data_IF_021930800510
#
_entry.id   IF_021930800510
#
_cell.length_a   1.000
_cell.length_b   1.000
_cell.length_c   1.000
_cell.angle_alpha   90.00
_cell.angle_beta   90.00
_cell.angle_gamma   90.00
#
_symmetry.space_group_name_H-M   'P 1'
#
loop_
_entity.id
_entity.type
_entity.pdbx_description
1 polymer ?
#
# COMPACT_ATOMS: atom_id res chain seq x y z
N UNK A 1 18.52 35.11 -9.86
CA UNK A 1 17.98 34.00 -9.21
C UNK A 1 18.65 33.10 -8.66
N UNK A 2 18.52 32.81 -7.35
CA UNK A 2 19.71 32.18 -6.72
C UNK A 2 20.10 31.10 -6.75
N UNK A 3 21.43 31.07 -7.20
CA UNK A 3 22.06 29.49 -7.65
C UNK A 3 21.33 28.43 -6.37
N UNK A 4 21.15 28.25 -5.30
CA UNK A 4 20.32 27.66 -4.33
C UNK A 4 19.32 26.95 -5.37
N UNK A 5 18.02 27.95 -5.76
CA UNK A 5 16.42 28.18 -6.56
C UNK A 5 17.28 27.12 -7.55
N UNK A 6 17.98 27.56 -8.49
CA UNK A 6 18.11 26.70 -9.88
C UNK A 6 19.02 25.41 -9.63
N UNK A 7 19.53 24.93 -8.40
CA UNK A 7 20.11 23.67 -8.37
C UNK A 7 18.65 22.93 -7.81
N UNK A 8 17.68 23.65 -6.98
CA UNK A 8 16.35 22.69 -7.01
C UNK A 8 15.70 22.58 -7.59
N UNK A 9 15.58 23.52 -8.75
CA UNK A 9 14.35 23.28 -9.79
C UNK A 9 14.83 22.63 -10.83
N UNK A 10 16.08 22.37 -11.47
CA UNK A 10 16.75 21.30 -11.74
C UNK A 10 16.44 19.87 -11.23
N UNK A 11 16.45 19.91 -9.79
CA UNK A 11 16.56 18.70 -9.30
C UNK A 11 15.42 18.03 -9.54
N UNK A 12 14.46 18.87 -9.28
CA UNK A 12 12.75 18.19 -9.83
C UNK A 12 12.61 17.57 -11.05
N UNK A 13 12.83 18.64 -12.35
CA UNK A 13 12.99 18.29 -13.42
C UNK A 13 13.63 16.43 -13.25
N UNK A 14 14.69 16.84 -13.17
CA UNK A 14 15.78 15.46 -13.49
C UNK A 14 14.73 14.12 -12.27
N UNK A 15 14.44 14.47 -11.40
CA UNK A 15 13.38 13.50 -10.35
C UNK A 15 12.17 13.65 -11.45
N UNK A 16 11.81 13.93 -12.03
CA UNK A 16 10.19 13.57 -12.69
C UNK A 16 11.33 12.83 -14.40
N UNK A 17 12.30 13.09 -14.85
CA UNK A 17 12.84 11.98 -15.63
C UNK A 17 12.77 10.89 -15.46
N UNK A 18 13.51 10.66 -13.69
CA UNK A 18 13.48 9.57 -13.77
C UNK A 18 12.38 8.75 -13.19
N UNK A 19 11.38 9.32 -13.06
CA UNK A 19 9.75 8.67 -12.57
C UNK A 19 9.43 8.40 -14.15
N UNK A 20 9.57 9.23 -14.96
CA UNK A 20 8.86 8.74 -16.48
C UNK A 20 9.52 7.42 -17.08
N UNK A 21 10.95 7.46 -16.67
CA UNK A 21 11.67 6.14 -16.94
C UNK A 21 11.18 5.09 -15.96
N UNK A 22 11.02 5.46 -14.79
CA UNK A 22 10.40 3.98 -13.89
C UNK A 22 9.50 3.76 -13.96
N UNK A 23 8.41 4.60 -14.68
CA UNK A 23 6.80 3.82 -15.32
C UNK A 23 6.58 2.76 -16.70
N UNK A 24 7.88 2.97 -17.06
CA UNK A 24 7.93 2.18 -18.05
C UNK A 24 8.97 1.13 -18.19
N UNK A 25 10.28 1.22 -17.08
CA UNK A 25 10.99 0.12 -17.55
C UNK A 25 10.72 -1.05 -16.51
N UNK A 26 10.98 -2.14 -16.92
CA UNK A 26 10.54 -3.87 -16.48
C UNK A 26 11.36 -4.52 -16.16
N UNK A 27 12.59 -3.99 -15.98
CA UNK A 27 13.85 -4.77 -15.17
C UNK A 27 14.06 -4.07 -13.78
N UNK A 28 14.07 -4.98 -12.94
CA UNK A 28 13.90 -4.41 -11.54
C UNK A 28 15.51 -3.77 -10.98
N UNK A 29 16.48 -4.44 -11.98
CA UNK A 29 18.10 -3.44 -11.71
C UNK A 29 17.91 -2.07 -11.81
N UNK A 30 17.33 -2.24 -13.42
CA UNK A 30 17.08 -0.48 -14.26
C UNK A 30 16.30 0.01 -13.12
N UNK A 31 15.32 -0.54 -12.58
CA UNK A 31 15.03 0.47 -11.59
C UNK A 31 15.11 0.64 -10.24
N UNK A 32 16.13 -0.14 -9.45
CA UNK A 32 16.79 0.11 -8.30
C UNK A 32 17.89 1.08 -8.75
N UNK A 33 18.56 0.93 -9.96
CA UNK A 33 19.51 2.45 -10.12
C UNK A 33 18.58 3.67 -10.24
N UNK A 34 17.22 3.43 -10.79
CA UNK A 34 16.75 4.87 -11.19
C UNK A 34 16.24 5.29 -9.67
N UNK A 35 15.89 4.26 -8.67
CA UNK A 35 15.16 4.38 -7.15
C UNK A 35 16.96 5.06 -6.58
N UNK A 36 17.35 4.35 -6.83
CA UNK A 36 19.25 5.31 -5.99
C UNK A 36 19.33 6.16 -6.06
N UNK A 37 19.12 6.90 -7.85
CA UNK A 37 19.61 8.10 -7.89
C UNK A 37 18.45 9.46 -7.69
N UNK A 38 17.43 8.53 -7.63
CA UNK A 38 16.30 9.52 -7.06
C UNK A 38 16.66 9.63 -5.16
N UNK A 39 16.85 8.88 -4.79
CA UNK A 39 17.46 8.89 -3.39
C UNK A 39 18.66 9.60 -3.40
N UNK A 40 19.64 9.56 -3.62
CA UNK A 40 20.31 11.03 -4.07
C UNK A 40 20.28 12.19 -4.61
N UNK A 41 19.25 12.70 -5.24
CA UNK A 41 18.67 14.13 -5.49
C UNK A 41 17.90 14.21 -4.12
N UNK A 42 17.24 13.06 -3.29
CA UNK A 42 16.60 13.83 -2.02
C UNK A 42 17.54 13.80 -1.00
N UNK A 43 18.77 13.12 -0.90
CA UNK A 43 19.55 13.49 0.11
C UNK A 43 19.96 14.75 0.28
N UNK A 44 19.90 15.65 -0.88
CA UNK A 44 20.73 16.91 -1.15
C UNK A 44 19.68 18.04 -0.36
N UNK A 45 18.03 17.85 -0.64
CA UNK A 45 17.45 18.49 -0.78
C UNK A 45 15.89 17.57 0.79
N UNK A 46 16.28 17.31 1.92
CA UNK A 46 15.62 15.90 2.68
C UNK A 46 14.38 17.18 3.13
N UNK A 47 14.32 18.00 3.52
CA UNK A 47 12.81 19.27 3.43
C UNK A 47 12.15 19.51 2.52
N UNK A 48 12.75 18.89 1.31
CA UNK A 48 11.74 19.56 0.12
C UNK A 48 10.53 18.31 0.45
N UNK A 49 9.51 18.70 0.49
CA UNK A 49 8.19 17.52 0.50
C UNK A 49 8.22 17.64 -1.24
N UNK A 50 8.11 18.18 -2.08
CA UNK A 50 7.70 18.38 -3.52
C UNK A 50 8.99 17.08 -4.08
N UNK A 51 10.21 17.06 -3.42
CA UNK A 51 11.54 16.04 -3.93
C UNK A 51 11.07 15.12 -3.12
N UNK A 52 10.63 14.92 -1.74
CA UNK A 52 10.38 13.43 -0.95
C UNK A 52 9.03 12.32 -1.50
N UNK A 53 8.22 14.10 -2.52
CA UNK A 53 6.79 13.09 -3.18
C UNK A 53 7.42 12.95 -4.12
N UNK A 54 8.19 13.46 -5.10
CA UNK A 54 8.75 12.77 -6.49
C UNK A 54 9.87 11.26 -6.05
N UNK A 55 10.61 11.09 -5.12
CA UNK A 55 10.85 9.65 -4.96
C UNK A 55 10.03 8.40 -4.27
N UNK A 56 9.46 8.90 -3.57
CA UNK A 56 8.10 7.91 -3.48
C UNK A 56 7.12 7.73 -4.25
N UNK A 57 7.02 8.50 -5.11
CA UNK A 57 6.40 7.72 -6.34
C UNK A 57 7.38 6.64 -7.17
N UNK A 58 9.21 7.29 -7.01
CA UNK A 58 9.60 6.18 -7.75
C UNK A 58 9.58 4.65 -6.83
N UNK A 59 9.76 4.67 -6.06
CA UNK A 59 9.96 3.88 -4.44
C UNK A 59 8.82 2.90 -4.95
N UNK A 60 7.47 3.58 -5.51
CA UNK A 60 5.88 2.97 -5.66
C UNK A 60 6.26 1.95 -6.69
N UNK A 61 6.95 2.88 -8.06
CA UNK A 61 7.06 1.71 -9.32
C UNK A 61 8.31 0.97 -8.88
N UNK A 62 9.36 0.70 -8.07
CA UNK A 62 10.36 -0.26 -7.85
C UNK A 62 9.44 -1.27 -7.25
N UNK A 63 8.64 -0.85 -6.16
CA UNK A 63 8.10 -2.02 -5.42
C UNK A 63 6.96 -3.07 -6.63
N UNK A 64 6.62 -2.59 -7.66
CA UNK A 64 6.43 -3.35 -8.35
C UNK A 64 7.20 -4.25 -9.31
N UNK A 65 8.33 -3.99 -9.13
CA UNK A 65 9.05 -4.89 -9.66
C UNK A 65 9.85 -5.94 -8.65
N UNK A 66 9.62 -5.43 -7.67
CA UNK A 66 10.81 -6.46 -6.34
C UNK A 66 9.26 -7.83 -6.46
N UNK A 67 10.31 -8.50 -6.23
CA UNK A 67 9.59 -10.14 -6.36
C UNK A 67 10.12 -10.57 -4.69
N UNK A 68 11.27 -10.53 -4.33
CA UNK A 68 11.50 -10.90 -2.85
C UNK A 68 11.13 -9.73 -1.95
N UNK A 69 10.64 -10.66 -0.72
CA UNK A 69 10.03 -9.82 0.30
C UNK A 69 10.73 -9.27 1.34
N UNK A 70 12.23 -9.16 1.67
CA UNK A 70 12.88 -8.34 1.97
C UNK A 70 13.35 -7.28 1.82
N UNK A 71 13.52 -7.23 0.31
CA UNK A 71 13.37 -5.36 -0.76
C UNK A 71 12.45 -5.05 -1.11
N UNK A 72 11.71 -5.53 -0.78
CA UNK A 72 9.90 -4.81 -0.90
C UNK A 72 9.74 -4.24 0.42
N UNK A 73 9.94 -5.11 1.91
CA UNK A 73 10.05 -4.27 2.99
C UNK A 73 10.70 -3.54 3.22
N UNK A 74 12.36 -3.14 2.81
CA UNK A 74 13.62 -2.55 2.69
C UNK A 74 12.42 -1.12 2.00
N UNK A 75 12.44 -1.33 0.87
CA UNK A 75 11.24 -0.20 0.45
C UNK A 75 10.32 0.99 0.70
N UNK A 76 9.24 -0.18 1.99
CA UNK A 76 8.30 0.07 2.56
C UNK A 76 9.13 0.91 3.92
N UNK A 77 10.01 0.38 4.15
CA UNK A 77 10.34 1.28 5.69
C UNK A 77 10.69 2.68 4.80
N UNK A 78 11.46 2.42 3.91
CA UNK A 78 11.92 3.85 3.47
C UNK A 78 10.96 5.13 2.92
N UNK A 79 9.54 4.38 2.63
CA UNK A 79 8.18 5.39 2.62
C UNK A 79 7.73 5.14 3.61
N UNK A 80 7.78 4.56 4.59
CA UNK A 80 7.43 5.55 6.24
C UNK A 80 7.95 5.87 6.19
N UNK A 81 9.38 6.21 6.54
CA UNK A 81 10.23 7.40 7.13
C UNK A 81 9.91 8.49 6.24
N UNK A 82 9.57 8.69 5.08
CA UNK A 82 9.62 9.71 4.23
C UNK A 82 7.49 10.07 4.75
N UNK A 83 6.63 8.92 4.96
CA UNK A 83 4.89 9.74 5.60
C UNK A 83 5.22 9.93 6.89
N UNK A 84 6.63 9.52 8.12
CA UNK A 84 6.40 10.25 8.86
C UNK A 84 7.01 11.60 9.16
N UNK A 85 7.91 11.95 8.33
CA UNK A 85 8.29 13.02 8.24
C UNK A 85 7.73 14.34 7.45
N UNK A 86 6.27 14.13 7.55
CA UNK A 86 5.22 14.74 6.30
C UNK A 86 4.34 13.95 6.36
N UNK A 87 3.49 13.84 7.83
CA UNK A 87 2.21 13.09 8.28
C UNK A 87 1.27 14.29 7.16
N UNK A 88 1.02 15.10 7.28
CA UNK A 88 -0.50 16.06 6.66
C UNK A 88 -0.25 15.70 5.21
N UNK A 89 0.55 15.18 4.55
CA UNK A 89 0.70 15.19 2.94
C UNK A 89 -0.14 13.87 2.52
N UNK A 90 -1.31 14.51 2.07
CA UNK A 90 -2.18 13.31 1.30
C UNK A 90 -1.66 12.33 0.09
N UNK A 91 -1.33 13.26 -0.47
CA UNK A 91 0.43 12.52 -1.36
C UNK A 91 0.81 11.25 -1.40
N UNK A 92 1.77 11.91 -0.37
CA UNK A 92 2.41 11.16 0.03
C UNK A 92 1.99 9.92 0.68
N UNK A 93 0.62 9.99 1.75
CA UNK A 93 -0.10 9.29 2.35
C UNK A 93 -0.87 8.24 1.13
N UNK A 94 -0.99 8.64 0.21
CA UNK A 94 -1.40 7.67 -1.00
C UNK A 94 -0.18 6.70 -1.26
N UNK A 95 0.85 7.21 -1.00
CA UNK A 95 2.10 6.49 -1.91
C UNK A 95 2.53 5.28 -0.76
N UNK A 96 1.96 5.50 0.28
CA UNK A 96 2.32 4.19 1.60
C UNK A 96 1.31 3.79 1.42
N UNK A 97 0.32 3.99 1.26
CA UNK A 97 -0.70 3.30 1.18
C UNK A 97 -0.64 2.03 -0.33
N UNK A 98 -0.17 2.85 -0.88
CA UNK A 98 0.06 1.97 -2.12
C UNK A 98 0.70 0.96 -1.92
N UNK A 99 2.03 0.99 -1.40
CA UNK A 99 3.06 0.05 -1.18
C UNK A 99 2.73 -1.19 0.00
N UNK A 100 1.77 -0.59 1.01
CA UNK A 100 1.66 -1.53 1.88
C UNK A 100 0.43 -2.38 0.69
N UNK A 101 -0.36 -2.20 0.18
CA UNK A 101 -0.90 -2.87 -0.37
C UNK A 101 -0.26 -3.89 -1.30
N UNK A 102 0.76 -3.57 -2.51
CA UNK A 102 2.00 -4.62 -3.11
C UNK A 102 2.73 -5.26 -1.59
N UNK A 103 2.96 -5.24 -0.85
CA UNK A 103 3.77 -5.76 0.14
C UNK A 103 2.42 -7.10 0.89
N UNK A 104 1.15 -6.37 0.71
CA UNK A 104 0.56 -7.21 1.38
C UNK A 104 -0.51 -8.47 0.09
N UNK A 105 -0.12 -8.70 -0.83
CA UNK A 105 0.10 -9.16 -2.20
C UNK A 105 1.46 -10.54 -1.92
N UNK A 106 2.31 -10.48 -1.34
CA UNK A 106 3.74 -10.73 -1.02
C UNK A 106 3.54 -11.77 0.32
N UNK A 107 3.00 -10.89 0.97
CA UNK A 107 3.33 -11.44 2.88
C UNK A 107 2.43 -13.04 2.45
N UNK A 108 3.01 -14.04 3.20
CA UNK A 108 1.95 -15.66 3.30
C UNK A 108 1.93 -15.18 4.71
N UNK A 109 2.75 -14.81 5.59
CA UNK A 109 2.64 -14.68 7.20
C UNK A 109 1.78 -14.34 7.67
N UNK A 110 0.75 -14.75 8.31
CA UNK A 110 -0.87 -13.50 8.96
C UNK A 110 -0.28 -12.62 9.68
N UNK A 111 0.28 -13.08 10.77
CA UNK A 111 1.05 -12.09 11.65
C UNK A 111 2.02 -11.07 10.58
N UNK A 112 2.53 -10.97 9.63
CA UNK A 112 3.14 -10.02 8.91
C UNK A 112 1.99 -9.19 8.30
N UNK A 113 0.95 -9.81 7.49
CA UNK A 113 -0.23 -9.31 6.93
C UNK A 113 -1.05 -8.62 7.93
N UNK A 114 -1.18 -8.79 8.99
CA UNK A 114 -1.97 -8.35 9.90
C UNK A 114 -1.30 -6.70 10.46
N UNK A 115 0.18 -7.12 10.74
CA UNK A 115 0.53 -5.74 10.95
C UNK A 115 0.61 -4.82 9.75
N UNK A 116 0.52 -5.05 8.64
CA UNK A 116 0.43 -4.82 7.26
C UNK A 116 -1.03 -3.43 7.28
N UNK A 117 -1.77 -4.73 7.45
CA UNK A 117 -3.41 -3.87 7.77
C UNK A 117 -3.41 -2.76 8.44
N UNK A 118 -2.56 -3.18 9.59
CA UNK A 118 -3.01 -2.30 11.07
C UNK A 118 -2.30 -0.96 10.93
N UNK A 119 -1.20 -0.70 10.08
CA UNK A 119 -0.38 0.50 9.54
C UNK A 119 -1.18 1.10 8.26
N UNK A 120 -1.97 0.64 7.93
CA UNK A 120 -2.59 0.66 6.61
C UNK A 120 -4.34 1.42 7.20
N UNK A 121 -4.67 0.77 8.14
CA UNK A 121 -5.96 0.97 8.91
C UNK A 121 -5.69 2.71 9.81
N UNK A 122 -4.61 2.79 10.53
CA UNK A 122 -4.12 4.07 11.33
C UNK A 122 -4.13 5.08 10.07
N UNK A 123 -3.71 4.86 8.90
CA UNK A 123 -3.59 5.77 8.23
C UNK A 123 -4.75 6.02 7.16
N UNK A 124 -5.91 5.44 7.19
CA UNK A 124 -7.05 5.44 6.87
C UNK A 124 -7.60 5.95 7.95
N UNK A 125 -7.79 6.18 8.63
CA UNK A 125 -8.25 6.91 10.51
C UNK A 125 -7.41 8.11 10.30
N UNK A 126 -6.81 8.65 9.62
CA UNK A 126 -5.79 9.82 9.48
C UNK A 126 -6.49 10.54 8.65
N UNK A 127 -6.71 9.82 7.54
CA UNK A 127 -7.14 10.49 5.97
C UNK A 127 -8.55 9.67 5.96
N UNK A 128 -9.50 9.96 6.89
CA UNK A 128 -10.75 9.26 6.78
C UNK A 128 -11.64 9.46 5.73
N UNK A 129 -11.72 10.83 4.97
CA UNK A 129 -12.62 11.00 3.88
C UNK A 129 -11.40 10.87 2.58
N UNK A 130 -10.25 10.53 2.59
CA UNK A 130 -10.08 10.15 1.31
C UNK A 130 -10.34 8.72 0.92
N UNK A 131 -10.70 9.09 -0.67
CA UNK A 131 -11.77 7.81 -1.22
C UNK A 131 -10.45 7.01 -1.60
N UNK A 132 -9.73 7.61 -1.78
CA UNK A 132 -7.76 6.74 -2.96
C UNK A 132 -7.60 5.82 -1.54
N UNK A 133 -7.24 6.47 -0.27
CA UNK A 133 -6.98 5.37 0.54
C UNK A 133 -7.51 4.71 0.90
N UNK A 134 -8.87 4.80 1.21
CA UNK A 134 -9.99 3.85 1.77
C UNK A 134 -10.30 2.87 0.57
N UNK A 135 -10.13 3.03 -0.51
CA UNK A 135 -9.92 1.84 -1.38
C UNK A 135 -8.81 1.18 -1.20
N UNK A 136 -7.35 1.69 -0.89
CA UNK A 136 -6.33 1.02 -1.12
C UNK A 136 -6.54 -0.26 0.53
N UNK A 137 -7.18 0.62 1.65
CA UNK A 137 -7.65 -0.38 2.92
C UNK A 137 -8.96 -1.20 2.61
N UNK A 138 -9.69 -1.13 1.94
CA UNK A 138 -10.56 -1.98 1.26
C UNK A 138 -9.84 -3.44 0.25
N UNK A 139 -8.60 -3.08 -0.37
CA UNK A 139 -7.73 -3.88 -1.20
C UNK A 139 -6.84 -4.76 -0.13
N UNK A 140 -6.28 -4.02 0.94
CA UNK A 140 -5.58 -5.10 2.26
C UNK A 140 -6.49 -5.96 2.53
N UNK A 141 -7.30 -5.29 3.26
CA UNK A 141 -8.84 -5.84 4.07
C UNK A 141 -9.05 -7.29 3.43
N UNK A 142 -9.46 -6.94 2.19
CA UNK A 142 -9.51 -8.23 0.32
C UNK A 142 -8.03 -9.21 0.91
N UNK A 143 -6.69 -8.69 0.34
CA UNK A 143 -5.81 -9.56 0.83
C UNK A 143 -5.50 -10.46 2.04
N UNK A 144 -6.14 -9.75 3.64
CA UNK A 144 -5.69 -10.35 4.78
C UNK A 144 -7.37 -11.58 4.85
N UNK A 145 -8.53 -11.22 4.20
CA UNK A 145 -9.51 -12.07 4.03
C UNK A 145 -8.97 -13.33 3.28
N UNK A 146 -8.30 -13.49 2.63
CA UNK A 146 -7.73 -14.89 1.37
C UNK A 146 -7.29 -15.35 2.12
N UNK A 147 -7.09 -15.06 3.06
CA UNK A 147 -5.70 -15.89 4.62
C UNK A 147 -5.87 -16.17 5.97
N UNK A 148 -7.46 -15.38 6.32
CA UNK A 148 -7.85 -16.29 7.52
C UNK A 148 -8.53 -17.30 7.32
N UNK A 149 -8.28 -18.16 8.05
CA UNK A 149 -9.23 -19.43 7.90
C UNK A 149 -10.32 -19.80 9.28
N UNK A 150 -9.60 -18.61 10.39
CA UNK A 150 -10.55 -18.62 11.60
C UNK A 150 -11.86 -17.97 11.20
N UNK A 151 -13.08 -18.45 11.27
CA UNK A 151 -14.35 -17.60 10.81
C UNK A 151 -14.43 -16.57 11.68
N UNK A 152 -13.77 -16.38 12.95
CA UNK A 152 -14.03 -15.24 13.98
C UNK A 152 -12.92 -13.80 13.01
N UNK A 153 -12.19 -14.56 12.59
CA UNK A 153 -11.03 -13.60 12.29
C UNK A 153 -11.53 -12.48 11.16
N UNK A 154 -11.82 -13.19 9.96
CA UNK A 154 -12.85 -13.44 8.79
C UNK A 154 -13.74 -12.21 8.86
N UNK A 155 -14.58 -12.67 9.68
CA UNK A 155 -15.90 -12.57 10.32
C UNK A 155 -15.55 -10.71 10.67
N UNK A 156 -14.63 -10.43 11.77
CA UNK A 156 -14.17 -9.02 12.32
C UNK A 156 -13.63 -7.98 10.60
N UNK A 157 -12.54 -9.02 10.02
CA UNK A 157 -12.10 -8.47 8.98
C UNK A 157 -13.80 -7.72 7.89
N UNK A 158 -14.48 -8.43 7.93
CA UNK A 158 -15.52 -8.13 6.93
C UNK A 158 -16.59 -7.34 7.21
N UNK A 159 -16.84 -7.04 8.67
CA UNK A 159 -17.01 -5.62 9.53
C UNK A 159 -16.60 -4.32 9.34
N UNK A 160 -14.87 -4.24 9.22
CA UNK A 160 -14.12 -3.56 9.41
C UNK A 160 -14.84 -2.91 7.47
N UNK A 161 -14.81 -3.87 6.67
CA UNK A 161 -14.84 -3.65 5.05
C UNK A 161 -16.17 -2.87 4.97
N UNK A 162 -17.40 -3.33 5.80
CA UNK A 162 -18.54 -3.29 5.64
C UNK A 162 -18.89 -1.85 6.31
N UNK A 163 -18.24 -1.76 6.80
CA UNK A 163 -18.02 -0.07 7.92
C UNK A 163 -17.40 1.14 6.46
N UNK A 164 -16.25 0.43 6.32
CA UNK A 164 -16.16 1.40 4.98
C UNK A 164 -16.76 1.81 3.83
N UNK A 165 -17.20 0.54 3.48
CA UNK A 165 -18.35 0.56 2.10
C UNK A 165 -19.76 1.43 2.81
N UNK A 166 -20.07 1.37 3.56
CA UNK A 166 -20.95 2.02 4.14
C UNK A 166 -21.04 3.58 4.67
N UNK A 167 -19.22 4.02 4.47
CA UNK A 167 -18.52 5.11 4.35
C UNK A 167 -18.71 6.01 2.70
N UNK A 168 -18.33 5.26 2.31
CA UNK A 168 -17.68 5.20 0.57
C UNK A 168 -19.09 4.41 -0.29
N UNK A 169 -20.48 4.93 0.04
CA UNK A 169 -21.56 4.20 -0.59
C UNK A 169 -21.60 3.94 -2.44
N UNK A 170 -21.00 5.52 -2.33
CA UNK A 170 -20.53 5.43 -4.05
C UNK A 170 -19.27 4.72 -4.49
N UNK A 171 -18.78 4.24 -4.14
CA UNK A 171 -17.69 3.80 -4.51
C UNK A 171 -17.71 1.94 -4.85
N UNK A 172 -18.02 1.96 -6.44
CA UNK A 172 -17.97 0.64 -6.83
C UNK A 172 -16.77 -0.60 -6.78
N UNK A 173 -15.82 -0.02 -6.71
CA UNK A 173 -14.53 -0.79 -6.03
C UNK A 173 -14.41 -1.29 -4.82
N UNK A 174 -14.82 -0.29 -3.77
CA UNK A 174 -15.08 -0.63 -2.49
C UNK A 174 -16.24 -1.65 -2.36
N UNK A 175 -17.01 -1.66 -2.63
CA UNK A 175 -18.24 -2.46 -2.95
C UNK A 175 -17.92 -3.64 -3.60
N UNK A 176 -17.18 -3.68 -4.44
CA UNK A 176 -16.96 -5.21 -5.33
C UNK A 176 -16.04 -6.06 -4.44
N UNK A 177 -15.17 -5.12 -3.39
CA UNK A 177 -14.36 -6.15 -2.44
C UNK A 177 -14.99 -6.37 -1.56
N UNK A 178 -15.93 -5.71 -0.64
CA UNK A 178 -17.14 -5.99 -0.15
C UNK A 178 -17.70 -7.01 -0.33
N UNK A 179 -18.42 -7.44 -1.65
CA UNK A 179 -19.15 -8.79 -2.36
C UNK A 179 -18.13 -9.65 -2.12
N UNK A 180 -16.77 -9.85 -2.72
CA UNK A 180 -16.26 -10.72 -2.77
C UNK A 180 -15.72 -10.66 -1.36
N UNK A 181 -15.69 -10.18 0.06
CA UNK A 181 -15.03 -11.16 1.05
C UNK A 181 -16.20 -11.56 2.06
N UNK A 182 -17.21 -10.91 1.14
CA UNK A 182 -18.90 -12.00 1.81
C UNK A 182 -19.02 -13.17 1.18
N UNK A 183 -18.40 -13.52 -0.14
CA UNK A 183 -18.34 -14.53 -0.99
C UNK A 183 -17.32 -15.59 -0.37
N UNK A 184 -16.03 -15.37 -0.13
CA UNK A 184 -14.94 -15.66 0.77
C UNK A 184 -15.66 -16.72 1.95
N UNK A 185 -16.68 -15.71 2.93
CA UNK A 185 -16.78 -15.75 4.52
C UNK A 185 -17.73 -16.71 3.94
N UNK A 186 -18.90 -16.98 3.20
CA UNK A 186 -20.12 -17.86 2.81
C UNK A 186 -19.06 -19.10 2.02
N UNK A 187 -18.23 -19.27 1.62
CA UNK A 187 -17.28 -20.35 1.20
C UNK A 187 -16.79 -21.24 2.76
N UNK A 188 -15.76 -20.68 3.53
CA UNK A 188 -15.79 -20.75 4.98
C UNK A 188 -16.82 -21.40 5.92
N UNK A 189 -17.77 -20.68 5.61
CA UNK A 189 -19.05 -21.14 7.11
C UNK A 189 -19.27 -22.40 6.14
N UNK A 190 -19.76 -23.16 5.60
CA UNK A 190 -19.88 -24.25 4.46
C UNK A 190 -19.21 -25.22 5.06
N UNK A 191 -17.69 -25.20 4.50
CA UNK A 191 -16.33 -25.80 4.68
C UNK A 191 -16.75 -25.98 5.93
N UNK A 192 -16.96 -25.65 7.31
CA UNK A 192 -16.74 -25.65 8.69
C UNK A 192 -17.99 -26.40 9.03
N UNK A 193 -19.14 -26.13 8.37
CA UNK A 193 -20.52 -27.29 8.53
C UNK A 193 -20.24 -28.62 8.07
N UNK A 194 -19.31 -28.86 7.18
CA UNK A 194 -19.04 -30.49 6.49
C UNK A 194 -18.38 -30.91 7.17
N UNK A 195 -17.22 -30.29 7.40
CA UNK A 195 -16.27 -30.63 8.70
C UNK A 195 -16.59 -31.11 9.66
N UNK A 196 -17.40 -30.39 10.49
CA UNK A 196 -18.24 -30.95 11.36
C UNK A 196 -18.98 -32.04 11.47
N UNK A 197 -19.81 -32.06 10.14
CA UNK A 197 -20.95 -33.27 10.26
C UNK A 197 -19.85 -34.62 9.58
N UNK A 198 -18.63 -34.50 9.10
CA UNK A 198 -17.66 -35.80 9.16
C UNK A 198 -17.32 -35.92 10.29
N UNK A 199 -16.97 -35.00 11.13
CA UNK A 199 -16.33 -35.27 12.55
C UNK A 199 -17.23 -36.14 13.52
N UNK A 200 -18.75 -36.03 13.31
CA UNK A 200 -20.00 -36.69 14.42
C UNK A 200 -19.99 -38.46 13.81
N UNK A 201 -19.53 -38.69 12.87
CA UNK A 201 -19.80 -39.65 11.95
C UNK A 201 -18.77 -40.49 12.12
#
# INVERSE_FOLDING_TARGET
>A
MDEQKYNLDQSKADLDKLFDLSTKETDKTACEALAEKARNIYEQYPESEDIALRYARILVNLSTKQTELKELEATVEKLEKLQQQFQDSHDRALRYARILVNLSTKQTELKELETTVEKLEKLQQQFQNSPDIALRYARILFNLSTKQTELKELEATVEKLEKLQQQFQDSHDIALRYARILFNLSTEQTELKERKATAKN
#
